data_IF_206313242674
#
_entry.id   IF_206313242674
#
_cell.length_a   1.000
_cell.length_b   1.000
_cell.length_c   1.000
_cell.angle_alpha   90.00
_cell.angle_beta   90.00
_cell.angle_gamma   90.00
#
_symmetry.space_group_name_H-M   'P 1'
#
loop_
_entity.id
_entity.type
_entity.pdbx_description
1 polymer ?
#
# COMPACT_ATOMS: atom_id res chain seq x y z
N UNK A 1 6.31 -14.80 -23.19
CA UNK A 1 7.09 -13.03 -23.17
C UNK A 1 6.04 -11.86 -23.25
N UNK A 2 4.67 -11.99 -23.50
CA UNK A 2 3.36 -10.82 -23.32
C UNK A 2 3.37 -10.92 -22.21
N UNK A 3 3.06 -11.62 -21.35
CA UNK A 3 2.36 -11.61 -19.50
C UNK A 3 3.46 -11.37 -18.96
N UNK A 4 5.20 -12.04 -19.21
CA UNK A 4 6.08 -10.75 -18.24
C UNK A 4 6.03 -9.64 -18.65
N UNK A 5 5.93 -9.12 -19.90
CA UNK A 5 6.06 -7.01 -20.59
C UNK A 5 4.96 -6.74 -19.75
N UNK A 6 3.47 -7.86 -19.60
CA UNK A 6 2.79 -6.89 -19.14
C UNK A 6 2.43 -7.11 -17.66
N UNK A 7 2.98 -7.84 -17.00
CA UNK A 7 3.39 -8.45 -15.23
C UNK A 7 4.11 -6.89 -15.04
N UNK A 8 5.46 -6.63 -15.49
CA UNK A 8 6.48 -5.65 -15.54
C UNK A 8 5.91 -4.34 -16.02
N UNK A 9 5.23 -3.65 -16.56
CA UNK A 9 4.57 -2.42 -16.81
C UNK A 9 3.71 -2.37 -15.62
N UNK A 10 2.32 -3.35 -15.25
CA UNK A 10 1.67 -3.41 -14.07
C UNK A 10 2.86 -3.17 -12.52
N UNK A 11 3.55 -3.71 -12.36
CA UNK A 11 4.67 -3.48 -11.57
C UNK A 11 5.10 -2.02 -11.41
N UNK A 12 5.48 -1.57 -12.70
CA UNK A 12 6.12 0.07 -12.74
C UNK A 12 5.05 1.11 -11.89
N UNK A 13 3.54 0.25 -12.33
CA UNK A 13 2.56 1.84 -12.28
C UNK A 13 2.26 0.91 -10.49
N UNK A 14 2.73 0.17 -10.18
CA UNK A 14 2.12 -0.03 -8.62
C UNK A 14 3.32 0.61 -7.83
N UNK A 15 4.37 0.71 -8.29
CA UNK A 15 5.96 1.39 -7.51
C UNK A 15 5.25 2.87 -6.43
N UNK A 16 4.90 3.50 -7.23
CA UNK A 16 3.78 4.65 -6.37
C UNK A 16 3.17 4.46 -4.98
N UNK A 17 2.15 3.67 -5.72
CA UNK A 17 1.60 3.04 -4.13
C UNK A 17 2.35 2.23 -3.03
N UNK A 18 3.84 1.66 -3.79
CA UNK A 18 4.39 1.51 -2.62
C UNK A 18 4.89 2.70 -1.32
N UNK A 19 4.97 3.42 -2.17
CA UNK A 19 5.96 4.34 -1.86
C UNK A 19 4.70 5.26 -0.70
N UNK A 20 3.88 5.37 -1.45
CA UNK A 20 2.61 6.06 -0.55
C UNK A 20 2.50 4.98 0.44
N UNK A 21 2.27 3.78 0.72
CA UNK A 21 1.69 2.77 1.68
C UNK A 21 2.96 2.66 3.02
N UNK A 22 4.39 3.39 2.66
CA UNK A 22 5.09 3.37 3.41
C UNK A 22 5.24 4.49 4.42
N UNK A 23 4.80 5.45 3.80
CA UNK A 23 4.01 6.47 5.05
C UNK A 23 2.69 6.31 5.30
N UNK A 24 1.63 5.73 4.98
CA UNK A 24 0.05 5.67 5.05
C UNK A 24 0.33 4.43 6.54
N UNK A 25 1.35 3.26 6.36
CA UNK A 25 1.46 2.59 7.08
C UNK A 25 1.67 2.81 8.76
N UNK A 26 3.10 3.68 8.94
CA UNK A 26 3.28 3.97 10.28
C UNK A 26 2.71 5.52 10.84
N UNK A 27 2.42 5.72 10.01
CA UNK A 27 0.96 7.17 10.63
C UNK A 27 -0.28 6.39 11.61
N UNK A 28 -0.71 5.68 10.39
CA UNK A 28 -2.05 4.71 11.11
C UNK A 28 -1.82 3.83 12.03
N UNK A 29 -0.98 3.14 12.93
CA UNK A 29 -0.08 2.41 14.00
C UNK A 29 -0.10 3.41 14.46
N UNK A 30 0.57 4.64 14.64
CA UNK A 30 0.84 5.52 15.58
C UNK A 30 -0.57 6.15 15.80
N UNK A 31 -1.46 6.56 15.04
CA UNK A 31 -2.72 7.07 15.44
C UNK A 31 -3.41 6.28 16.18
N UNK A 32 -3.31 5.00 15.78
CA UNK A 32 -4.10 3.82 16.80
C UNK A 32 -3.69 3.81 17.83
N UNK A 33 -2.32 3.87 18.53
CA UNK A 33 -1.58 3.27 19.36
C UNK A 33 -2.33 4.42 20.07
N UNK A 34 -2.35 5.58 19.93
CA UNK A 34 -3.05 6.89 20.40
C UNK A 34 -4.58 6.71 20.95
N UNK A 35 -5.33 5.71 20.21
CA UNK A 35 -6.74 5.57 20.26
C UNK A 35 -7.22 6.57 19.22
N UNK A 36 -6.79 7.08 18.49
CA UNK A 36 -7.25 8.15 17.41
C UNK A 36 -7.15 7.75 15.68
N UNK A 37 -8.75 7.29 15.61
CA UNK A 37 -9.19 5.91 14.35
C UNK A 37 -9.72 7.07 13.32
N UNK A 38 -10.54 8.09 13.50
CA UNK A 38 -11.08 8.81 12.81
C UNK A 38 -10.58 9.32 11.62
N UNK A 39 -9.22 10.17 11.68
CA UNK A 39 -8.45 10.63 10.15
C UNK A 39 -8.09 9.14 9.37
N UNK A 40 -7.79 8.52 10.45
CA UNK A 40 -7.31 7.53 9.15
C UNK A 40 -8.59 6.25 8.60
N UNK A 41 -10.06 6.24 9.25
CA UNK A 41 -11.24 5.86 8.82
C UNK A 41 -11.67 6.86 7.57
N UNK A 42 -11.80 8.36 7.71
CA UNK A 42 -11.96 9.20 6.70
C UNK A 42 -11.58 8.98 5.59
N UNK A 43 -9.80 8.78 5.49
CA UNK A 43 -8.64 8.83 4.26
C UNK A 43 -9.15 7.36 3.96
N UNK A 44 -8.98 6.34 4.57
CA UNK A 44 -9.47 5.08 3.96
C UNK A 44 -10.46 5.10 3.11
N UNK A 45 -11.87 5.96 3.71
CA UNK A 45 -13.20 5.85 3.21
C UNK A 45 -13.23 7.07 2.00
N UNK A 46 -12.16 8.12 1.42
CA UNK A 46 -11.87 9.00 0.59
C UNK A 46 -11.57 7.94 -0.24
N UNK A 47 -9.92 7.16 0.04
CA UNK A 47 -9.38 6.79 -1.03
C UNK A 47 -10.35 5.65 -1.87
N UNK A 48 -11.32 5.05 -0.96
CA UNK A 48 -12.38 3.32 -1.33
C UNK A 48 -13.18 4.23 -2.60
N UNK A 49 -13.86 5.01 -1.89
CA UNK A 49 -14.83 6.00 -3.10
C UNK A 49 -14.19 6.59 -4.39
N UNK A 50 -12.80 7.48 -4.36
CA UNK A 50 -12.00 7.72 -5.52
C UNK A 50 -11.57 6.19 -6.65
N UNK A 51 -11.67 5.01 -5.68
CA UNK A 51 -10.93 4.02 -6.18
C UNK A 51 -11.79 4.03 -7.65
N UNK A 52 -13.45 4.10 -7.15
CA UNK A 52 -14.30 3.54 -8.05
C UNK A 52 -14.09 4.59 -9.21
N UNK A 53 -13.79 5.87 -9.43
CA UNK A 53 -13.98 6.55 -10.49
C UNK A 53 -12.46 6.67 -11.02
N UNK A 54 -12.10 6.64 -10.69
CA UNK A 54 -10.29 6.49 -11.46
C UNK A 54 -10.44 5.41 -12.01
N UNK A 55 -10.83 3.83 -11.80
CA UNK A 55 -10.73 2.50 -12.13
C UNK A 55 -11.85 2.74 -13.57
N UNK A 56 -12.97 3.32 -12.95
CA UNK A 56 -14.01 3.38 -14.11
C UNK A 56 -13.54 4.52 -15.50
N UNK A 57 -12.72 5.76 -14.98
CA UNK A 57 -11.89 6.47 -15.61
C UNK A 57 -10.78 5.76 -16.79
N UNK A 58 -9.69 4.96 -16.08
CA UNK A 58 -8.63 4.58 -16.23
C UNK A 58 -8.87 3.56 -17.12
N UNK A 59 -9.63 2.23 -16.97
CA UNK A 59 -9.76 1.39 -17.78
C UNK A 59 -11.30 1.26 -18.51
N UNK A 60 -12.30 2.15 -18.25
CA UNK A 60 -13.22 2.01 -19.39
C UNK A 60 -12.91 3.08 -20.40
N UNK A 61 -12.27 4.04 -19.37
CA UNK A 61 -12.83 5.25 -20.80
C UNK A 61 -11.28 5.63 -21.77
N UNK A 62 -10.13 5.15 -20.86
CA UNK A 62 -9.18 5.55 -21.77
C UNK A 62 -8.53 4.18 -21.95
N UNK A 63 -9.04 2.81 -21.82
CA UNK A 63 -8.77 1.56 -22.13
C UNK A 63 -7.47 0.79 -22.26
N UNK A 64 -6.80 1.58 -20.62
CA UNK A 64 -6.04 0.87 -20.45
C UNK A 64 -5.31 -0.37 -19.86
N UNK A 65 -6.63 -0.73 -19.47
CA UNK A 65 -6.70 -2.78 -19.01
C UNK A 65 -5.62 -2.36 -17.50
N UNK A 66 -5.08 -3.78 -17.97
CA UNK A 66 -4.52 -4.23 -15.98
C UNK A 66 -4.46 -3.13 -15.55
N UNK A 67 -2.73 -1.95 -16.96
CA UNK A 67 -2.36 -1.05 -16.23
C UNK A 67 -2.97 -0.06 -15.65
N UNK A 68 -4.44 0.05 -16.29
CA UNK A 68 -4.90 1.42 -15.63
C UNK A 68 -5.57 0.78 -14.26
N UNK A 69 -5.92 -0.20 -13.81
CA UNK A 69 -6.41 -0.64 -12.45
C UNK A 69 -4.85 -0.93 -11.34
N UNK A 70 -3.61 -0.57 -11.81
CA UNK A 70 -2.83 -0.17 -11.11
C UNK A 70 -2.77 1.09 -11.11
N UNK A 71 -2.86 2.23 -11.55
CA UNK A 71 -2.82 3.29 -12.06
C UNK A 71 -3.49 3.99 -10.93
N UNK A 72 -4.75 2.90 -10.87
CA UNK A 72 -6.19 3.44 -10.37
C UNK A 72 -5.87 3.47 -9.24
N UNK A 73 -5.38 2.56 -8.54
CA UNK A 73 -4.63 2.04 -7.04
C UNK A 73 -4.32 2.88 -6.62
N UNK A 74 -3.15 2.85 -7.31
CA UNK A 74 -2.04 3.94 -7.07
C UNK A 74 -2.33 5.72 -7.06
N UNK A 75 -3.20 5.93 -7.67
CA UNK A 75 -3.96 7.04 -7.63
C UNK A 75 -4.65 7.57 -5.82
N UNK A 76 -6.00 6.75 -5.67
CA UNK A 76 -6.44 6.53 -5.33
C UNK A 76 -5.90 6.29 -3.48
N UNK A 77 -4.80 5.44 -3.59
CA UNK A 77 -3.77 5.36 -2.61
C UNK A 77 -3.18 6.87 -1.94
N UNK A 78 -2.61 7.52 -3.50
CA UNK A 78 -2.15 8.72 -3.43
C UNK A 78 -2.87 9.90 -2.45
N UNK A 79 -4.44 9.97 -3.04
CA UNK A 79 -5.61 11.01 -2.23
C UNK A 79 -5.82 10.26 -0.98
N UNK A 80 -5.57 9.13 -0.70
CA UNK A 80 -6.03 8.88 0.74
C UNK A 80 -4.48 9.11 1.91
N UNK A 81 -3.09 9.21 1.27
CA UNK A 81 -2.34 9.56 2.37
C UNK A 81 -2.43 11.51 2.46
N UNK A 82 -2.47 12.34 0.88
CA UNK A 82 -3.25 13.50 1.08
C UNK A 82 -4.07 13.65 2.12
N UNK A 83 -5.18 13.12 2.28
CA UNK A 83 -6.75 13.60 2.71
C UNK A 83 -5.98 12.97 4.52
N UNK A 84 -5.27 12.13 4.57
CA UNK A 84 -4.41 11.57 6.29
C UNK A 84 -3.60 12.38 6.44
N UNK A 85 -2.80 13.13 5.45
CA UNK A 85 -1.92 14.52 5.99
C UNK A 85 -2.68 15.83 6.23
N UNK A 86 -4.10 15.91 5.73
CA UNK A 86 -4.44 17.21 5.70
C UNK A 86 -5.53 16.99 7.18
N UNK A 87 -5.69 15.91 7.52
CA UNK A 87 -6.57 15.36 9.06
C UNK A 87 -5.18 15.68 10.00
N UNK A 88 -4.25 14.87 10.14
CA UNK A 88 -3.08 15.31 10.70
C UNK A 88 -2.70 16.67 11.05
N UNK A 89 -2.55 17.04 10.02
CA UNK A 89 -2.23 18.72 9.93
C UNK A 89 -3.55 20.12 10.79
N UNK A 90 -4.69 19.36 10.33
CA UNK A 90 -5.67 20.25 10.86
C UNK A 90 -6.36 19.97 12.47
N UNK A 91 -5.99 18.65 12.91
CA UNK A 91 -6.70 18.13 14.14
C UNK A 91 -5.36 17.32 14.65
N UNK A 92 -4.99 17.40 14.38
CA UNK A 92 -3.33 16.42 15.15
C UNK A 92 -2.29 17.22 16.34
N UNK A 93 -1.15 17.07 16.87
CA UNK A 93 -0.45 18.04 17.54
C UNK A 93 0.35 18.32 16.43
N UNK A 94 0.81 19.30 16.74
CA UNK A 94 1.70 20.28 16.00
C UNK A 94 2.88 19.83 15.78
N UNK A 95 3.15 19.36 14.65
CA UNK A 95 4.15 18.78 13.94
C UNK A 95 5.90 19.51 14.57
N UNK A 96 6.44 18.94 15.09
CA UNK A 96 7.57 19.28 15.82
C UNK A 96 8.51 18.96 15.13
N UNK A 97 9.81 20.10 14.25
CA UNK A 97 10.63 19.92 13.57
C UNK A 97 11.30 18.57 13.89
N UNK A 98 11.77 17.30 13.29
CA UNK A 98 12.70 16.49 13.02
C UNK A 98 14.04 16.63 14.05
N UNK A 99 14.09 16.30 14.82
CA UNK A 99 15.29 16.70 16.05
C UNK A 99 16.30 15.15 15.92
N UNK A 100 17.68 15.24 16.38
CA UNK A 100 18.47 13.89 16.57
C UNK A 100 17.86 13.01 17.37
N UNK A 101 16.96 13.36 18.46
CA UNK A 101 16.21 12.82 19.42
C UNK A 101 15.48 11.78 18.45
N UNK A 102 14.65 12.03 17.11
CA UNK A 102 13.93 11.37 16.66
C UNK A 102 15.12 9.83 15.73
N UNK A 103 16.22 10.24 15.91
CA UNK A 103 16.93 8.97 15.97
C UNK A 103 17.38 7.69 16.92
N UNK A 104 17.47 8.63 18.35
CA UNK A 104 17.29 7.31 19.23
C UNK A 104 16.07 6.55 19.15
N UNK A 105 16.95 5.46 20.19
CA UNK A 105 15.89 4.04 19.65
C UNK A 105 15.71 3.06 18.35
N UNK A 106 16.18 3.55 17.39
CA UNK A 106 15.84 3.03 16.06
C UNK A 106 16.51 2.02 16.05
N UNK A 107 18.09 1.43 16.50
CA UNK A 107 17.80 0.10 17.02
C UNK A 107 16.98 -1.19 17.24
N UNK A 108 16.41 -0.68 18.38
CA UNK A 108 15.67 -1.55 19.39
C UNK A 108 14.29 -1.51 18.46
N UNK A 109 14.28 -0.28 17.57
CA UNK A 109 12.98 -0.39 17.04
C UNK A 109 12.77 -1.82 15.41
N UNK A 110 14.06 -1.65 15.01
CA UNK A 110 14.60 -2.32 14.46
C UNK A 110 14.18 -3.86 14.39
N UNK A 111 15.31 -3.67 15.74
CA UNK A 111 15.33 -5.18 16.63
C UNK A 111 13.82 -6.09 16.65
N UNK A 112 12.71 -5.06 16.86
CA UNK A 112 11.23 -5.59 16.97
C UNK A 112 10.63 -5.71 15.79
N UNK A 113 10.86 -4.83 15.09
CA UNK A 113 10.17 -5.00 14.16
C UNK A 113 10.67 -5.64 12.83
N UNK A 114 12.26 -6.13 12.43
CA UNK A 114 12.84 -7.40 11.88
C UNK A 114 12.12 -8.44 12.41
N UNK A 115 12.16 -9.57 13.23
CA UNK A 115 11.83 -10.50 13.21
C UNK A 115 9.91 -10.94 12.57
N UNK A 116 9.24 -9.25 13.15
CA UNK A 116 7.88 -9.79 11.95
C UNK A 116 7.55 -9.20 10.86
N UNK A 117 8.41 -8.71 10.49
CA UNK A 117 8.45 -8.55 8.74
C UNK A 117 8.92 -9.81 8.11
N UNK A 118 10.34 -10.48 8.73
CA UNK A 118 10.49 -11.45 8.21
C UNK A 118 9.80 -12.48 8.25
N UNK A 119 8.52 -12.86 9.30
CA UNK A 119 7.51 -13.60 9.57
C UNK A 119 6.17 -13.69 8.27
N UNK A 120 5.93 -12.21 8.15
CA UNK A 120 4.98 -11.70 7.19
C UNK A 120 5.79 -11.74 6.22
N UNK A 121 6.79 -11.55 5.87
CA UNK A 121 7.22 -11.59 4.51
C UNK A 121 7.09 -13.33 4.10
N UNK A 122 7.98 -13.78 4.80
CA UNK A 122 8.10 -15.63 4.62
C UNK A 122 6.17 -16.66 4.27
N UNK A 123 5.61 -15.94 5.28
CA UNK A 123 4.13 -16.30 5.25
C UNK A 123 3.52 -15.56 3.29
N UNK A 124 3.61 -14.29 3.06
CA UNK A 124 3.44 -14.41 1.63
C UNK A 124 4.24 -14.64 0.51
N UNK A 125 5.44 -15.24 0.65
CA UNK A 125 6.29 -15.69 -0.18
C UNK A 125 5.76 -17.02 0.00
N UNK A 126 5.85 -17.65 0.66
CA UNK A 126 4.90 -19.38 0.77
C UNK A 126 3.80 -19.34 0.45
N UNK A 127 2.64 -18.25 -0.12
CA UNK A 127 1.44 -18.33 -1.12
C UNK A 127 2.06 -18.36 -2.32
N UNK A 128 3.44 -17.39 -2.78
CA UNK A 128 3.62 -17.40 -4.09
C UNK A 128 4.06 -18.66 -4.40
N UNK A 129 5.04 -19.00 -3.78
CA UNK A 129 5.33 -20.82 -3.92
C UNK A 129 4.65 -21.71 -4.01
N UNK A 130 3.34 -21.56 -3.40
CA UNK A 130 2.53 -22.52 -3.56
C UNK A 130 1.94 -22.41 -5.02
N UNK A 131 1.01 -21.15 -5.05
CA UNK A 131 0.60 -20.95 -6.73
C UNK A 131 1.66 -21.14 -7.63
N UNK A 132 3.16 -20.96 -7.65
CA UNK A 132 3.93 -21.02 -8.67
C UNK A 132 4.07 -23.04 -8.78
N UNK A 133 3.89 -23.52 -7.54
CA UNK A 133 4.31 -25.00 -7.65
C UNK A 133 2.62 -25.78 -8.36
N UNK A 134 1.43 -25.12 -7.82
CA UNK A 134 -0.09 -25.68 -8.42
C UNK A 134 -0.06 -25.05 -10.15
N UNK A 135 0.72 -24.27 -10.44
CA UNK A 135 0.89 -24.28 -11.98
C UNK A 135 1.38 -25.00 -12.70
N UNK A 136 2.36 -26.30 -11.86
CA UNK A 136 3.01 -27.09 -12.72
C UNK A 136 2.24 -28.73 -12.81
N UNK A 137 1.22 -28.50 -11.87
CA UNK A 137 0.30 -29.83 -11.87
C UNK A 137 -0.06 -30.26 -13.50
N UNK A 138 -0.41 -31.43 -13.72
CA UNK A 138 -1.20 -31.80 -14.66
C UNK A 138 -2.65 -31.62 -14.57
N UNK A 139 -2.98 -30.47 -15.47
CA UNK A 139 -4.78 -29.76 -15.81
C UNK A 139 -4.42 -28.36 -14.64
N UNK A 140 -4.01 -27.58 -15.29
CA UNK A 140 -3.72 -26.30 -13.77
C UNK A 140 -4.93 -25.39 -13.94
N UNK A 141 -6.16 -25.53 -14.52
CA UNK A 141 -7.44 -24.78 -14.78
C UNK A 141 -7.69 -24.89 -12.90
N UNK A 142 -7.55 -23.60 -12.39
CA UNK A 142 -8.40 -23.23 -11.17
C UNK A 142 -10.01 -23.83 -11.28
N UNK A 143 -10.37 -24.74 -10.84
CA UNK A 143 -12.03 -24.49 -10.96
C UNK A 143 -12.59 -23.40 -9.78
#
# INVERSE_FOLDING_TARGET
PRIARLAHAYILFCLPDLVTNSFVLPIKIHLRAQGVTRPVTVASFAGAVLHVPFTCLLVGWFELGIVGVAAAASAANVVALGVLLVQVWTFGPKWERPSKECLVGWAQLVRLAAPSCVSVCLEWWWYEIMIVLCGLLVDPSAT
#
